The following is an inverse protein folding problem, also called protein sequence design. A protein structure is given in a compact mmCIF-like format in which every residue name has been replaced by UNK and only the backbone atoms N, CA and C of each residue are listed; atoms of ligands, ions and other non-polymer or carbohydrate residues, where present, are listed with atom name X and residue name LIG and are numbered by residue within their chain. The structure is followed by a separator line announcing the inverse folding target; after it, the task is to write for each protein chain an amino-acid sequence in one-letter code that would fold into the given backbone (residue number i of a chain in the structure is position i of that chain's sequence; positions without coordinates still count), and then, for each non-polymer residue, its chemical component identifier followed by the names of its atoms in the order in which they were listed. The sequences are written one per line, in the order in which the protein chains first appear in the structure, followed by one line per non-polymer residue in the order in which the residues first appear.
data_IF_590836785628
#
_entry.id   IF_590836785628
#
_cell.length_a   1.000
_cell.length_b   1.000
_cell.length_c   1.000
_cell.angle_alpha   90.00
_cell.angle_beta   90.00
_cell.angle_gamma   90.00
#
_symmetry.space_group_name_H-M   'P 1'
#
loop_
_entity.id
_entity.type
_entity.pdbx_description
1 polymer ?
#
# COMPACT_ATOMS: atom_id res chain seq x y z
N UNK A 1 -66.34 -17.43 20.17
CA UNK A 1 -65.38 -18.64 20.59
C UNK A 1 -63.54 -17.58 20.68
N UNK A 2 -63.32 -16.54 21.84
CA UNK A 2 -62.24 -16.97 22.74
C UNK A 2 -61.27 -17.66 22.70
N UNK A 3 -59.73 -17.79 22.65
CA UNK A 3 -59.14 -17.09 23.91
C UNK A 3 -57.77 -16.66 23.14
N UNK A 4 -56.91 -15.62 23.66
CA UNK A 4 -55.60 -15.34 23.29
C UNK A 4 -54.43 -16.01 23.38
N UNK A 5 -53.20 -15.84 23.09
CA UNK A 5 -52.24 -16.61 23.28
C UNK A 5 -50.84 -16.53 24.30
N UNK A 6 -49.75 -16.91 23.82
CA UNK A 6 -48.32 -17.67 24.79
C UNK A 6 -47.47 -17.70 24.17
N UNK A 7 -45.98 -17.22 24.71
CA UNK A 7 -45.01 -16.41 25.26
C UNK A 7 -44.09 -16.11 24.36
N UNK A 8 -43.24 -14.95 24.54
CA UNK A 8 -42.46 -14.16 24.58
C UNK A 8 -40.89 -14.98 25.38
N UNK A 9 -40.08 -15.40 25.10
CA UNK A 9 -38.57 -15.59 25.32
C UNK A 9 -37.74 -14.86 25.38
N UNK A 10 -37.39 -13.35 26.55
CA UNK A 10 -35.87 -13.21 26.69
C UNK A 10 -35.12 -13.40 26.80
N UNK A 11 -33.91 -13.46 26.22
CA UNK A 11 -32.00 -13.61 26.75
C UNK A 11 -31.92 -12.30 26.69
N UNK A 12 -31.66 -11.69 28.27
CA UNK A 12 -30.66 -10.70 28.96
C UNK A 12 -29.74 -11.26 28.89
N UNK A 13 -28.24 -10.34 28.02
CA UNK A 13 -27.10 -10.80 28.58
C UNK A 13 -26.53 -9.66 29.00
N UNK A 14 -25.90 -9.81 30.86
CA UNK A 14 -25.76 -9.14 31.65
C UNK A 14 -24.99 -7.74 31.46
N UNK A 15 -25.25 -6.79 31.86
CA UNK A 15 -24.63 -5.67 32.00
C UNK A 15 -23.48 -5.80 33.41
N UNK A 16 -22.19 -6.01 33.35
CA UNK A 16 -21.57 -6.09 34.91
C UNK A 16 -21.11 -4.61 34.69
N UNK A 17 -20.71 -3.74 35.82
CA UNK A 17 -20.95 -3.36 36.78
C UNK A 17 -19.62 -2.69 37.40
N UNK A 18 -19.64 -1.67 37.60
CA UNK A 18 -18.49 -0.51 37.86
C UNK A 18 -18.73 -1.18 39.16
N UNK A 19 -17.26 -1.21 39.75
CA UNK A 19 -17.09 -1.41 41.42
C UNK A 19 -15.73 -0.68 41.54
N UNK A 20 -15.75 0.23 41.85
CA UNK A 20 -14.03 0.84 43.02
C UNK A 20 -13.58 0.05 43.50
N UNK A 21 -12.19 0.12 43.12
CA UNK A 21 -11.14 -0.40 44.35
C UNK A 21 -10.37 1.09 44.72
N UNK A 22 -10.84 0.65 46.25
CA UNK A 22 -10.04 1.68 47.28
C UNK A 22 -8.44 1.42 47.15
N UNK A 23 -7.31 2.85 47.68
CA UNK A 23 -6.31 2.55 48.00
C UNK A 23 -5.62 1.88 49.14
N UNK A 24 -4.84 1.44 49.03
CA UNK A 24 -3.91 0.83 50.39
C UNK A 24 -2.70 0.66 50.11
N UNK A 25 -1.96 1.36 50.73
CA UNK A 25 -0.37 1.51 50.73
C UNK A 25 0.41 0.13 51.11
N UNK A 26 0.95 -0.52 51.03
CA UNK A 26 2.09 -1.14 51.74
C UNK A 26 3.70 -1.21 50.25
N UNK A 27 4.33 -1.23 51.15
CA UNK A 27 6.37 -1.26 50.60
C UNK A 27 6.71 -2.46 50.90
N UNK A 28 7.38 -2.62 49.40
CA UNK A 28 8.26 -3.42 48.95
C UNK A 28 8.15 -4.25 48.09
N UNK A 29 9.66 -4.19 47.48
CA UNK A 29 10.38 -5.79 46.64
C UNK A 29 9.94 -5.64 45.44
N UNK A 30 11.63 -5.20 44.34
CA UNK A 30 11.75 -5.92 43.52
C UNK A 30 10.47 -5.71 42.09
N UNK A 31 10.91 -4.15 41.53
CA UNK A 31 10.79 -4.36 39.66
C UNK A 31 10.55 -5.35 39.14
N UNK A 32 9.22 -5.80 38.56
CA UNK A 32 9.06 -6.68 37.47
C UNK A 32 8.62 -5.93 36.37
N UNK A 33 9.51 -4.74 35.59
CA UNK A 33 8.98 -4.36 34.13
C UNK A 33 8.07 -5.26 33.61
N UNK A 34 6.91 -5.11 33.38
CA UNK A 34 6.03 -5.69 32.36
C UNK A 34 6.07 -5.00 31.31
N UNK A 35 7.29 -4.90 30.22
CA UNK A 35 6.85 -4.69 28.71
C UNK A 35 5.37 -5.01 28.47
N UNK A 36 4.77 -3.86 28.59
CA UNK A 36 3.51 -3.46 27.78
C UNK A 36 4.14 -3.48 26.57
N UNK A 37 3.87 -4.86 25.48
CA UNK A 37 3.72 -4.69 24.20
C UNK A 37 2.84 -3.60 23.58
N UNK A 38 3.70 -3.00 22.95
CA UNK A 38 3.26 -2.20 22.29
C UNK A 38 2.36 -2.78 21.03
N UNK A 39 0.84 -2.72 21.24
CA UNK A 39 0.09 -2.91 19.76
C UNK A 39 0.52 -2.61 18.96
N UNK A 40 0.87 -3.56 18.14
CA UNK A 40 1.67 -3.55 16.48
C UNK A 40 -0.22 -2.64 15.92
N UNK A 41 -0.23 -1.32 15.26
CA UNK A 41 -0.93 -1.09 14.38
C UNK A 41 -1.29 -2.46 14.02
N UNK A 42 -2.70 -2.33 13.65
CA UNK A 42 -3.17 -3.61 12.90
C UNK A 42 -3.14 -3.08 11.26
N UNK A 43 -2.25 -3.47 10.90
CA UNK A 43 -1.80 -2.75 9.01
C UNK A 43 -3.14 -3.28 8.57
N UNK A 44 -3.48 -2.65 7.55
CA UNK A 44 -4.71 -2.73 6.82
C UNK A 44 -4.06 -3.84 5.20
N UNK A 45 -3.26 -4.68 5.49
CA UNK A 45 -2.84 -5.28 4.36
C UNK A 45 -2.58 -7.22 4.72
N UNK A 46 -3.20 -7.75 3.93
CA UNK A 46 -3.20 -8.89 3.44
C UNK A 46 -1.97 -9.82 2.61
N UNK A 47 -1.46 -11.09 2.88
CA UNK A 47 -0.45 -11.48 2.22
C UNK A 47 -1.14 -11.73 0.53
N UNK A 48 -0.54 -11.88 -0.38
CA UNK A 48 -0.97 -11.98 -1.66
C UNK A 48 0.28 -12.84 -2.36
N UNK A 49 -0.04 -14.22 -2.85
CA UNK A 49 1.09 -15.02 -3.36
C UNK A 49 0.40 -14.60 -5.02
N UNK A 50 1.22 -14.60 -5.56
CA UNK A 50 1.28 -13.98 -7.20
C UNK A 50 1.70 -15.16 -8.20
N UNK A 51 1.01 -16.23 -8.56
CA UNK A 51 1.51 -17.45 -8.80
C UNK A 51 2.45 -16.97 -10.20
N UNK A 52 2.37 -16.41 -11.58
CA UNK A 52 2.57 -15.75 -12.13
C UNK A 52 4.10 -15.30 -12.21
N UNK A 53 4.25 -14.56 -10.56
CA UNK A 53 5.55 -13.73 -10.96
C UNK A 53 6.35 -14.51 -10.19
N UNK A 54 5.71 -15.27 -9.36
CA UNK A 54 6.38 -16.05 -7.80
C UNK A 54 6.83 -14.90 -7.01
N UNK A 55 6.26 -13.82 -6.79
CA UNK A 55 6.65 -13.30 -6.08
C UNK A 55 5.30 -13.19 -4.69
N UNK A 56 5.44 -13.01 -3.17
CA UNK A 56 4.91 -12.71 -2.43
C UNK A 56 4.96 -11.05 -2.06
N UNK A 57 3.53 -10.85 -2.26
CA UNK A 57 3.30 -9.20 -2.01
C UNK A 57 2.18 -9.47 -0.55
N UNK A 58 2.61 -7.92 0.27
CA UNK A 58 1.96 -7.09 0.92
C UNK A 58 0.18 -6.59 0.14
N UNK A 59 -0.55 -6.82 -0.20
CA UNK A 59 -1.63 -6.43 -0.70
C UNK A 59 -2.64 -5.71 0.23
N UNK A 60 -2.86 -4.18 -0.09
CA UNK A 60 -4.40 -3.26 0.15
C UNK A 60 -5.12 -3.22 -0.83
N UNK A 61 -6.21 -3.54 -0.77
CA UNK A 61 -7.66 -2.88 -1.54
C UNK A 61 -7.90 -1.38 -0.89
N UNK A 62 -7.16 -0.55 -2.45
CA UNK A 62 -7.51 0.78 -2.22
C UNK A 62 -8.75 1.24 -3.20
N UNK A 63 -10.04 1.33 -2.23
CA UNK A 63 -11.51 1.50 -2.34
C UNK A 63 -11.48 3.05 -3.02
N UNK A 64 -12.26 3.03 -4.45
CA UNK A 64 -11.78 4.46 -5.04
C UNK A 64 -13.55 4.45 -5.30
N UNK A 65 -14.96 3.85 -4.70
CA UNK A 65 -16.16 3.95 -4.80
C UNK A 65 -16.88 3.64 -3.61
N UNK A 66 -18.25 3.87 -3.37
CA UNK A 66 -18.72 3.95 -2.04
C UNK A 66 -19.30 2.55 -2.35
N UNK A 67 -19.29 2.07 -3.86
CA UNK A 67 -19.89 0.26 -3.71
C UNK A 67 -19.13 -0.27 -4.24
N UNK A 68 -17.99 -0.48 -3.16
CA UNK A 68 -16.82 -1.59 -3.07
C UNK A 68 -16.15 -1.67 -3.97
N UNK A 69 -16.11 -0.33 -5.16
CA UNK A 69 -15.06 -0.49 -6.26
C UNK A 69 -13.37 0.13 -5.45
N UNK A 70 -12.54 -1.20 -6.32
CA UNK A 70 -11.37 -0.71 -5.42
C UNK A 70 -10.18 -1.70 -6.69
N UNK A 71 -8.91 -0.94 -6.38
CA UNK A 71 -8.09 -1.00 -6.93
C UNK A 71 -7.10 -1.65 -5.99
N UNK A 72 -6.46 -3.10 -6.18
CA UNK A 72 -5.03 -3.55 -5.52
C UNK A 72 -3.81 -2.79 -6.01
N UNK A 73 -3.12 -2.57 -4.69
CA UNK A 73 -1.98 -2.04 -4.34
C UNK A 73 -1.23 -2.92 -3.75
N UNK A 74 0.07 -3.35 -4.41
CA UNK A 74 0.88 -4.86 -3.54
C UNK A 74 2.12 -4.82 -3.57
N UNK A 75 2.65 -4.75 -2.66
CA UNK A 75 4.00 -4.42 -2.51
C UNK A 75 5.20 -5.34 -2.18
N UNK A 76 5.93 -6.05 -2.68
CA UNK A 76 6.93 -7.02 -2.30
C UNK A 76 8.01 -6.88 -1.78
N UNK A 77 8.98 -6.69 -1.32
CA UNK A 77 10.08 -5.85 -0.72
C UNK A 77 11.80 -7.54 -0.12
N UNK A 78 12.34 -7.00 -0.34
CA UNK A 78 13.30 -8.16 0.04
C UNK A 78 13.53 -9.09 1.48
N UNK A 79 13.54 -10.24 1.61
CA UNK A 79 13.76 -10.51 2.92
C UNK A 79 14.39 -10.53 3.85
N UNK A 80 15.76 -9.50 3.86
CA UNK A 80 16.93 -9.37 4.60
C UNK A 80 17.78 -7.80 4.34
N UNK A 81 16.42 -6.70 4.60
CA UNK A 81 17.09 -5.92 3.96
C UNK A 81 17.85 -5.19 6.04
N UNK A 82 18.50 -4.77 6.02
CA UNK A 82 19.45 -4.05 7.09
C UNK A 82 18.53 -3.26 7.70
N UNK A 83 18.39 -2.46 8.47
CA UNK A 83 17.60 -1.35 9.49
C UNK A 83 18.53 0.12 8.44
N UNK A 84 17.59 0.53 8.56
CA UNK A 84 18.04 2.15 7.87
C UNK A 84 19.33 2.12 6.31
N UNK A 85 18.41 0.83 6.07
CA UNK A 85 19.17 0.63 4.50
C UNK A 85 17.97 0.97 3.43
N UNK A 86 18.77 1.61 2.14
CA UNK A 86 17.65 1.54 0.97
C UNK A 86 17.53 0.39 0.28
N UNK A 87 16.43 0.15 -0.56
CA UNK A 87 16.04 -0.90 -0.70
C UNK A 87 15.17 -0.68 -1.96
N UNK A 88 15.48 -1.96 -3.08
CA UNK A 88 14.55 -2.05 -4.43
C UNK A 88 12.73 -2.43 -3.34
N UNK A 89 12.28 -2.29 -4.36
CA UNK A 89 10.88 -2.90 -3.98
C UNK A 89 9.91 -3.33 -5.35
N UNK A 90 9.05 -4.43 -5.27
CA UNK A 90 8.24 -4.57 -6.45
C UNK A 90 6.66 -4.05 -6.01
N UNK A 91 6.36 -3.21 -7.05
CA UNK A 91 4.95 -2.75 -7.02
C UNK A 91 4.29 -3.15 -7.89
N UNK A 92 2.90 -3.70 -7.78
CA UNK A 92 1.84 -4.32 -8.28
C UNK A 92 0.71 -3.65 -8.23
N UNK A 93 0.06 -3.08 -9.01
CA UNK A 93 -1.49 -2.40 -8.75
C UNK A 93 -2.12 -2.96 -10.05
N UNK A 94 -3.02 -3.66 -9.89
CA UNK A 94 -4.20 -4.13 -10.57
C UNK A 94 -5.46 -3.24 -10.47
N UNK A 95 -6.18 -2.92 -11.11
CA UNK A 95 -7.02 -1.61 -11.21
C UNK A 95 -8.27 -2.39 -12.36
N UNK A 96 -9.50 -1.82 -12.05
CA UNK A 96 -10.61 -2.07 -13.10
C UNK A 96 -10.28 -0.71 -14.53
N UNK A 97 -10.34 -1.61 -15.76
CA UNK A 97 -10.78 -0.66 -16.59
C UNK A 97 -11.03 0.92 -16.59
N UNK A 98 -12.09 0.88 -15.81
CA UNK A 98 -12.68 2.45 -15.62
C UNK A 98 -11.90 3.55 -14.75
N UNK A 99 -10.71 2.96 -13.84
CA UNK A 99 -9.45 3.47 -13.33
C UNK A 99 -8.83 4.08 -14.72
N UNK A 100 -8.75 5.17 -14.83
CA UNK A 100 -8.06 6.05 -15.82
C UNK A 100 -6.49 6.49 -15.43
N UNK A 101 -6.13 6.80 -14.17
CA UNK A 101 -5.15 6.42 -13.47
C UNK A 101 -4.89 5.95 -12.18
N UNK A 102 -3.86 5.39 -11.64
CA UNK A 102 -4.06 5.11 -10.34
C UNK A 102 -2.64 6.01 -9.71
N UNK A 103 -2.66 6.49 -8.67
CA UNK A 103 -1.22 7.00 -7.84
C UNK A 103 -1.04 6.25 -6.63
N UNK A 104 0.10 5.91 -6.00
CA UNK A 104 0.98 5.61 -5.20
C UNK A 104 1.61 6.41 -4.36
N UNK A 105 1.42 7.22 -3.31
CA UNK A 105 2.35 7.92 -2.53
C UNK A 105 3.14 7.48 -1.71
N UNK A 106 4.41 6.90 -1.91
CA UNK A 106 5.69 6.48 -0.93
C UNK A 106 5.49 6.85 0.02
N UNK A 107 5.68 8.41 0.66
CA UNK A 107 5.50 8.77 2.02
C UNK A 107 3.95 8.89 2.66
N UNK A 108 3.02 8.75 2.01
CA UNK A 108 1.64 9.01 2.40
C UNK A 108 1.37 10.40 1.92
N UNK A 109 2.12 11.23 1.77
CA UNK A 109 1.35 12.71 1.15
C UNK A 109 1.79 12.86 -0.18
N UNK A 110 0.95 14.01 -0.98
CA UNK A 110 1.05 14.48 -2.08
C UNK A 110 2.69 14.76 -2.67
N UNK A 111 2.57 15.70 -1.47
CA UNK A 111 4.34 16.83 -1.71
C UNK A 111 5.64 16.16 -0.72
N UNK A 112 6.74 16.36 -1.59
CA UNK A 112 7.68 15.90 -0.90
C UNK A 112 8.39 14.30 -0.66
N UNK A 113 7.72 13.30 -1.52
CA UNK A 113 7.95 12.35 -1.54
C UNK A 113 7.68 11.70 -2.88
N UNK A 114 8.47 10.49 -3.75
CA UNK A 114 8.33 9.61 -4.73
C UNK A 114 6.94 9.38 -4.58
N UNK A 115 6.38 9.58 -5.88
CA UNK A 115 4.96 9.20 -6.13
C UNK A 115 5.33 8.16 -7.81
N UNK A 116 4.29 6.97 -7.61
CA UNK A 116 3.87 6.25 -8.42
C UNK A 116 2.60 7.06 -9.28
N UNK A 117 2.93 7.00 -10.65
CA UNK A 117 1.54 6.92 -11.18
C UNK A 117 1.52 6.13 -12.25
N UNK A 118 0.46 5.49 -12.05
CA UNK A 118 0.07 4.27 -13.62
C UNK A 118 -0.91 4.38 -13.82
N UNK A 119 -1.17 3.62 -15.30
CA UNK A 119 -2.58 3.93 -15.60
C UNK A 119 -2.43 2.00 -17.12
N UNK A 120 -3.69 1.40 -17.22
CA UNK A 120 -3.63 0.79 -18.41
C UNK A 120 -3.00 1.39 -20.07
N UNK A 121 -2.11 0.84 -20.62
CA UNK A 121 -1.84 1.21 -22.18
C UNK A 121 -1.47 -0.31 -22.57
N UNK A 122 -2.37 -0.12 -24.22
CA UNK A 122 -2.12 -1.15 -24.99
C UNK A 122 -2.23 -2.49 -24.28
N UNK A 123 -1.69 -3.71 -24.41
CA UNK A 123 -1.32 -4.98 -23.69
C UNK A 123 -0.80 -4.78 -22.49
N UNK A 124 -1.04 -3.95 -21.65
CA UNK A 124 -0.37 -4.15 -20.26
C UNK A 124 -0.68 -2.26 -19.31
N UNK A 125 0.54 -1.77 -19.43
CA UNK A 125 0.48 -0.67 -18.41
C UNK A 125 1.74 0.76 -19.15
N UNK A 126 1.33 1.89 -18.57
CA UNK A 126 2.54 2.82 -17.79
C UNK A 126 2.67 2.65 -16.48
N UNK A 127 3.92 2.77 -15.83
CA UNK A 127 4.04 3.54 -14.76
C UNK A 127 5.41 4.94 -14.86
N UNK A 128 4.81 5.95 -14.12
CA UNK A 128 5.54 7.36 -14.00
C UNK A 128 6.21 7.40 -12.74
N UNK A 129 7.54 7.92 -12.72
CA UNK A 129 7.94 8.45 -11.45
C UNK A 129 7.87 10.15 -11.17
N UNK A 130 7.23 10.36 -10.37
CA UNK A 130 6.77 12.08 -10.12
C UNK A 130 6.80 12.18 -8.96
N UNK A 131 7.29 13.44 -8.36
CA UNK A 131 7.37 14.77 -7.79
C UNK A 131 6.65 15.76 -8.05
N UNK A 132 6.48 16.11 -6.62
CA UNK A 132 5.33 17.28 -6.27
C UNK A 132 6.14 18.18 -5.44
N UNK A 133 6.25 19.39 -5.53
CA UNK A 133 6.66 20.76 -4.40
C UNK A 133 5.39 21.17 -3.89
N UNK A 134 4.27 20.82 -3.90
CA UNK A 134 3.12 21.15 -3.95
C UNK A 134 0.88 20.89 -4.57
N UNK A 135 0.69 20.92 -4.17
CA UNK A 135 -0.39 20.87 -4.71
C UNK A 135 -1.08 21.19 -6.19
N UNK A 136 -0.36 20.55 -7.11
CA UNK A 136 -0.68 20.99 -8.96
C UNK A 136 0.26 19.56 -9.70
N UNK A 137 0.24 19.56 -10.62
CA UNK A 137 0.38 18.73 -11.48
C UNK A 137 2.04 18.24 -10.86
N UNK A 138 1.86 16.85 -10.41
CA UNK A 138 3.58 16.29 -10.02
C UNK A 138 4.07 16.22 -11.81
N UNK A 139 5.77 16.54 -11.37
CA UNK A 139 6.83 16.80 -12.69
C UNK A 139 7.54 15.60 -12.42
N UNK A 140 8.05 14.60 -13.49
CA UNK A 140 8.81 13.54 -13.47
C UNK A 140 10.25 14.00 -12.54
N UNK A 141 10.39 12.98 -11.72
CA UNK A 141 11.04 12.08 -10.89
C UNK A 141 12.58 11.13 -11.82
N UNK A 142 13.64 11.71 -11.32
CA UNK A 142 14.63 10.76 -11.36
C UNK A 142 15.49 10.77 -9.99
N UNK A 143 15.19 10.70 -9.54
CA UNK A 143 15.34 9.99 -7.92
C UNK A 143 14.70 8.88 -7.21
N UNK A 144 13.90 8.32 -8.25
CA UNK A 144 13.26 6.96 -8.70
C UNK A 144 12.96 6.75 -9.79
N UNK A 145 13.44 5.49 -9.91
CA UNK A 145 13.04 4.81 -11.15
C UNK A 145 12.26 3.58 -11.28
N UNK A 146 11.48 3.25 -12.51
CA UNK A 146 10.73 2.21 -12.07
C UNK A 146 11.15 1.43 -13.50
N UNK A 147 11.20 0.33 -13.47
CA UNK A 147 11.67 -0.88 -14.41
C UNK A 147 10.82 -2.16 -14.72
N UNK A 148 9.94 -1.82 -15.48
CA UNK A 148 8.66 -2.83 -15.75
C UNK A 148 8.58 -3.75 -15.77
N UNK A 149 8.26 -5.16 -14.97
CA UNK A 149 8.23 -6.68 -15.46
C UNK A 149 7.27 -7.06 -16.08
N UNK A 150 7.57 -7.44 -17.18
CA UNK A 150 6.88 -8.08 -18.50
C UNK A 150 5.74 -9.38 -17.92
N UNK A 151 6.42 -9.99 -17.34
CA UNK A 151 6.00 -11.16 -17.11
C UNK A 151 4.78 -10.89 -15.95
N UNK A 152 4.35 -9.69 -15.06
CA UNK A 152 3.26 -9.53 -14.14
C UNK A 152 2.68 -7.93 -14.60
N UNK A 153 2.64 -7.76 -16.27
CA UNK A 153 2.08 -6.74 -16.73
C UNK A 153 1.05 -7.08 -17.87
N UNK A 154 -0.08 -6.53 -17.49
CA UNK A 154 -0.67 -7.28 -18.60
C UNK A 154 -2.36 -6.31 -18.57
N UNK A 155 -2.67 -6.33 -19.21
CA UNK A 155 -4.13 -5.69 -19.61
C UNK A 155 -5.64 -6.37 -20.72
N UNK A 156 -6.86 -6.35 -20.02
CA UNK A 156 -7.65 -7.07 -20.68
C UNK A 156 -9.04 -6.45 -20.72
N UNK A 157 -10.04 -6.60 -21.00
CA UNK A 157 -11.44 -6.24 -21.55
C UNK A 157 -11.67 -5.59 -20.31
N UNK A 158 -11.49 -5.94 -18.66
CA UNK A 158 -11.91 -5.72 -17.44
C UNK A 158 -10.37 -5.05 -16.53
N UNK A 159 -9.78 -5.42 -16.64
CA UNK A 159 -8.34 -5.24 -15.86
C UNK A 159 -7.51 -4.91 -16.61
N UNK A 160 -6.24 -3.32 -15.77
CA UNK A 160 -5.06 -3.62 -15.83
C UNK A 160 -3.96 -4.11 -14.54
N UNK A 161 -3.16 -4.44 -15.18
CA UNK A 161 -2.16 -4.93 -14.36
C UNK A 161 -0.59 -4.59 -14.62
N UNK A 162 -0.12 -3.70 -14.38
CA UNK A 162 1.36 -3.55 -13.69
C UNK A 162 2.23 -3.44 -12.63
N UNK A 163 3.01 -4.15 -13.31
CA UNK A 163 4.14 -4.95 -12.20
C UNK A 163 5.54 -4.19 -12.39
N UNK A 164 6.20 -3.68 -11.47
CA UNK A 164 7.49 -3.14 -11.56
C UNK A 164 8.29 -2.76 -10.58
N UNK A 165 9.62 -2.85 -11.14
CA UNK A 165 10.67 -3.32 -9.68
C UNK A 165 10.80 -1.30 -9.77
N UNK A 166 10.58 -0.96 -8.12
CA UNK A 166 11.36 0.62 -8.36
C UNK A 166 12.85 0.68 -7.28
N UNK A 167 13.88 1.39 -7.78
CA UNK A 167 14.48 2.01 -7.16
C UNK A 167 14.48 3.29 -6.73
N UNK A 168 15.29 3.57 -5.63
CA UNK A 168 14.88 4.58 -4.71
C UNK A 168 13.24 4.85 -4.13
N UNK A 169 12.22 4.45 -4.28
CA UNK A 169 11.05 4.88 -4.05
C UNK A 169 11.09 4.49 -2.55
N UNK A 170 11.85 3.71 -1.30
CA UNK A 170 11.94 3.82 -0.16
C UNK A 170 13.00 4.22 0.94
N UNK A 171 13.68 5.43 -0.06
CA UNK A 171 14.61 6.27 0.22
C UNK A 171 14.37 7.56 0.27
N UNK A 172 14.31 8.82 0.14
CA UNK A 172 14.24 9.97 -0.17
C UNK A 172 14.10 11.67 0.74
N UNK A 173 14.59 12.14 -0.02
CA UNK A 173 14.27 13.80 1.33
C UNK A 173 14.73 14.84 -0.04
N UNK A 174 13.72 16.32 0.58
CA UNK A 174 13.78 16.92 -0.09
C UNK A 174 14.52 18.33 -0.86
N UNK A 175 15.90 17.41 -0.91
CA UNK A 175 16.72 18.10 -1.18
C UNK A 175 18.58 18.13 -0.74
N UNK A 176 19.53 18.48 -1.28
CA UNK A 176 21.10 18.11 -0.75
C UNK A 176 20.96 18.58 0.62
N UNK A 177 21.09 18.03 1.64
CA UNK A 177 21.65 18.14 2.75
C UNK A 177 20.24 17.61 4.06
N UNK A 178 19.12 17.63 2.99
CA UNK A 178 18.01 17.30 4.19
C UNK A 178 18.24 15.72 4.72
N UNK A 179 17.43 15.50 5.39
CA UNK A 179 17.75 14.28 6.60
C UNK A 179 16.31 13.27 5.65
N UNK A 180 17.33 12.08 5.03
CA UNK A 180 16.55 11.24 4.57
C UNK A 180 15.38 10.45 5.39
N UNK A 181 13.79 10.43 4.83
CA UNK A 181 12.76 9.85 4.82
C UNK A 181 13.13 8.06 4.33
N UNK A 182 12.76 7.44 4.87
CA UNK A 182 12.87 5.83 5.29
C UNK A 182 12.16 4.98 5.60
N UNK A 183 11.83 4.59 4.27
CA UNK A 183 10.65 3.01 4.75
C UNK A 183 11.44 2.25 5.76
N UNK A 184 10.29 1.25 6.03
CA UNK A 184 10.59 0.07 6.94
C UNK A 184 10.33 -0.87 6.12
N UNK A 185 11.41 -1.89 5.75
CA UNK A 185 11.24 -2.88 5.29
C UNK A 185 10.41 -4.30 5.74
N UNK A 186 10.52 -4.21 7.09
CA UNK A 186 10.24 -4.97 8.04
C UNK A 186 9.11 -4.29 9.08
N UNK A 187 8.39 -3.81 8.37
CA UNK A 187 6.92 -3.56 9.29
C UNK A 187 5.87 -2.29 8.57
N UNK A 188 5.23 -1.80 9.04
CA UNK A 188 4.24 -0.80 8.93
C UNK A 188 5.08 0.69 8.34
N UNK A 189 4.46 1.02 7.23
CA UNK A 189 4.77 2.18 6.39
C UNK A 189 3.41 2.67 6.18
N UNK A 190 2.95 4.23 6.52
CA UNK A 190 1.78 5.23 6.18
C UNK A 190 2.14 5.38 4.68
N UNK A 191 1.41 5.14 3.53
CA UNK A 191 1.22 5.20 2.39
C UNK A 191 0.13 6.21 1.77
N UNK A 192 -0.37 6.33 0.84
CA UNK A 192 -1.79 7.01 0.34
C UNK A 192 -1.42 6.47 -1.08
N UNK A 193 -2.93 6.58 -1.49
CA UNK A 193 -3.18 6.08 -2.84
C UNK A 193 -4.01 7.79 -3.30
N UNK A 194 -4.19 7.61 -5.13
CA UNK A 194 -4.81 8.44 -5.42
C UNK A 194 -5.80 7.91 -6.94
N UNK A 195 -6.76 8.30 -7.19
CA UNK A 195 -7.29 7.41 -8.34
C UNK A 195 -8.31 8.80 -9.21
N UNK A 196 -8.15 8.97 -10.57
CA UNK A 196 -8.91 9.26 -11.42
C UNK A 196 -9.71 8.77 -12.59
N UNK A 197 -10.73 8.83 -12.84
CA UNK A 197 -11.56 7.68 -14.08
C UNK A 197 -10.62 8.37 -15.43
N UNK A 198 -10.16 9.78 -16.01
CA UNK A 198 -9.67 10.37 -16.78
C UNK A 198 -8.47 9.57 -16.77
N UNK A 199 -8.33 9.02 -18.13
CA UNK A 199 -6.73 9.07 -18.66
C UNK A 199 -6.16 10.10 -18.75
N UNK A 200 -4.84 9.81 -18.83
CA UNK A 200 -3.88 10.63 -19.12
C UNK A 200 -3.68 11.11 -20.51
N UNK A 201 -3.39 12.64 -20.76
CA UNK A 201 -3.42 13.10 -22.39
C UNK A 201 -2.94 12.00 -23.08
N UNK A 202 -1.63 11.48 -22.74
CA UNK A 202 -0.83 11.03 -23.95
C UNK A 202 -0.51 9.25 -23.10
N UNK A 203 -1.07 8.51 -23.53
CA UNK A 203 -1.48 7.35 -22.50
C UNK A 203 -0.05 6.70 -22.74
N UNK A 204 0.27 6.85 -24.01
CA UNK A 204 1.67 6.18 -24.53
C UNK A 204 3.00 6.81 -23.84
N UNK A 205 3.19 7.65 -22.80
CA UNK A 205 4.12 8.72 -22.58
C UNK A 205 3.91 8.60 -21.19
N UNK A 206 5.24 8.19 -20.43
CA UNK A 206 5.44 7.73 -19.19
C UNK A 206 5.62 9.42 -18.12
N UNK A 207 5.65 10.66 -19.51
CA UNK A 207 5.99 12.18 -19.05
C UNK A 207 4.30 12.56 -19.28
N UNK A 208 3.42 11.82 -19.93
CA UNK A 208 2.32 12.43 -19.93
C UNK A 208 1.74 13.09 -18.80
N UNK A 209 0.90 14.66 -18.96
CA UNK A 209 -0.08 15.31 -17.80
C UNK A 209 -1.43 14.55 -17.90
N UNK A 210 -1.85 14.39 -16.69
CA UNK A 210 -2.89 14.43 -16.27
C UNK A 210 -3.87 15.09 -15.41
N UNK A 211 -5.20 15.10 -15.57
CA UNK A 211 -6.25 15.56 -14.80
C UNK A 211 -5.91 15.27 -12.64
N UNK A 212 -6.38 16.30 -12.12
CA UNK A 212 -6.65 16.04 -10.66
C UNK A 212 -7.45 14.36 -10.40
N UNK A 213 -6.84 14.28 -9.24
CA UNK A 213 -7.67 12.88 -8.74
C UNK A 213 -9.22 13.41 -8.06
N UNK A 214 -9.94 12.68 -8.27
CA UNK A 214 -10.97 12.18 -7.61
C UNK A 214 -11.47 11.89 -6.38
N UNK A 215 -10.50 10.77 -6.35
CA UNK A 215 -10.39 10.15 -4.63
C UNK A 215 -8.92 9.91 -4.11
N UNK A 216 -8.54 10.35 -3.27
CA UNK A 216 -7.53 9.76 -2.38
C UNK A 216 -8.08 8.79 -1.10
N UNK A 217 -6.59 8.42 -0.51
CA UNK A 217 -6.76 7.39 0.47
C UNK A 217 -5.72 7.10 1.41
N UNK A 218 -5.29 6.79 2.87
CA UNK A 218 -4.29 6.78 3.50
C UNK A 218 -4.73 5.09 4.00
N UNK A 219 -3.51 4.49 4.36
CA UNK A 219 -3.54 3.16 5.11
C UNK A 219 -1.88 3.06 5.62
N UNK A 220 -2.01 1.68 6.80
CA UNK A 220 -0.36 1.55 7.53
C UNK A 220 -0.68 0.14 6.44
N UNK A 221 0.52 -0.24 5.82
CA UNK A 221 0.95 -1.08 4.49
C UNK A 221 1.87 -1.89 5.42
N UNK A 222 2.09 -2.98 5.58
CA UNK A 222 3.14 -3.76 6.41
C UNK A 222 4.37 -4.14 5.72
N UNK A 223 4.81 -4.08 5.00
CA UNK A 223 6.41 -4.86 4.40
C UNK A 223 6.87 -6.22 4.39
N UNK A 224 6.72 -6.38 5.74
CA UNK A 224 7.51 -7.61 6.59
C UNK A 224 6.02 -8.72 5.83
N UNK A 225 5.14 -8.88 5.70
CA UNK A 225 3.69 -9.42 4.77
C UNK A 225 4.45 -9.62 3.59
N UNK A 226 5.25 -8.55 2.37
CA UNK A 226 6.01 -9.01 1.80
C UNK A 226 6.98 -9.49 1.20
N UNK A 227 7.65 -9.96 2.15
CA UNK A 227 9.04 -10.41 2.18
C UNK A 227 9.02 -11.50 0.85
N UNK A 228 10.96 -11.67 0.86
CA UNK A 228 10.90 -12.78 -0.71
C UNK A 228 12.34 -12.86 -0.45
N UNK A 229 12.82 -13.56 0.06
CA UNK A 229 14.02 -14.60 -0.04
C UNK A 229 14.86 -14.48 -1.02
N UNK A 230 14.26 -14.88 -2.60
CA UNK A 230 14.70 -14.48 -3.72
C UNK A 230 14.56 -13.89 -4.41
N UNK A 231 13.72 -11.98 -3.61
CA UNK A 231 14.12 -11.30 -4.09
C UNK A 231 14.51 -10.64 -5.87
N UNK A 232 16.23 -11.02 -5.85
CA UNK A 232 16.57 -10.23 -7.11
C UNK A 232 16.59 -11.53 -8.14
N UNK A 233 16.20 -12.95 -7.62
CA UNK A 233 16.11 -13.76 -8.69
C UNK A 233 14.94 -13.36 -9.53
N UNK A 234 13.65 -13.15 -8.58
CA UNK A 234 12.25 -12.92 -8.94
C UNK A 234 12.31 -11.78 -9.72
N UNK A 235 13.18 -10.90 -9.61
CA UNK A 235 12.88 -9.71 -10.31
C UNK A 235 13.56 -10.18 -11.54
N UNK A 236 15.01 -10.77 -12.12
CA UNK A 236 15.79 -11.00 -12.66
C UNK A 236 14.80 -12.14 -13.61
N UNK A 237 13.89 -12.94 -13.15
CA UNK A 237 13.19 -13.69 -14.17
C UNK A 237 12.16 -12.91 -15.03
N UNK A 238 11.22 -12.17 -13.67
CA UNK A 238 10.45 -11.67 -14.77
C UNK A 238 10.86 -10.49 -15.62
N UNK A 239 11.93 -9.64 -15.21
CA UNK A 239 12.23 -8.82 -16.07
C UNK A 239 12.95 -9.55 -17.66
N UNK A 240 13.32 -10.96 -18.03
CA UNK A 240 13.69 -11.58 -19.01
C UNK A 240 12.14 -11.95 -19.87
N UNK A 241 11.18 -12.46 -19.14
CA UNK A 241 9.94 -12.98 -19.93
C UNK A 241 9.21 -12.31 -20.81
N UNK A 242 9.88 -11.39 -21.80
CA UNK A 242 9.85 -10.95 -22.72
C UNK A 242 9.75 -11.57 -24.45
N UNK A 243 10.25 -12.72 -24.16
CA UNK A 243 10.08 -13.86 -24.98
C UNK A 243 9.60 -14.39 -25.80
#
# INVERSE_FOLDING_TARGET
MKWAPLAAGCCTVLVAGWSAFAAAATMGGAGSAGRAGSAAADADTTIYVDAQTGFTFSQYLAKYSLNSKGMYIRIAVPSSVPASTDFDVVVQIVAPVDVGWAGLAWGGDMTKNPLAVAWGYASGGVISSRWANGHYLPQPYTGSTYEVLPAGTHSNGTHWQITAKCSGCTAYGSGSGSSLSRLSAHGSNRLAFAYAATKPTSPASNLSSFGEHSVIGYWSHDFSAGENAAFASLVAKNLKSSR
#
